data_IF_336785593362
#
_entry.id   IF_336785593362
#
_cell.length_a   1.000
_cell.length_b   1.000
_cell.length_c   1.000
_cell.angle_alpha   90.00
_cell.angle_beta   90.00
_cell.angle_gamma   90.00
#
_symmetry.space_group_name_H-M   'P 1'
#
loop_
_entity.id
_entity.type
_entity.pdbx_description
1 polymer ?
2 non-polymer ?
3 non-polymer ?
4 water ?
#
# COMPACT_ATOMS: atom_id res chain seq x y z
N UNK A 1 -20.63 17.35 9.20
CA UNK A 1 -19.46 18.19 9.01
C UNK A 1 -18.27 17.83 9.90
N UNK A 2 -17.42 18.83 10.19
CA UNK A 2 -16.20 18.56 10.94
C UNK A 2 -16.49 17.90 12.29
N UNK A 3 -17.55 18.33 12.97
CA UNK A 3 -17.89 17.71 14.24
C UNK A 3 -18.13 16.20 14.06
N UNK A 4 -18.84 15.82 13.00
CA UNK A 4 -19.13 14.40 12.77
C UNK A 4 -17.87 13.64 12.36
N UNK A 5 -17.08 14.22 11.46
CA UNK A 5 -15.83 13.62 11.04
C UNK A 5 -14.90 13.43 12.24
N UNK A 6 -14.86 14.41 13.14
CA UNK A 6 -14.10 14.25 14.38
C UNK A 6 -14.56 13.03 15.16
N UNK A 7 -15.88 12.85 15.27
CA UNK A 7 -16.43 11.75 16.05
C UNK A 7 -16.02 10.41 15.46
N UNK A 8 -16.04 10.29 14.13
CA UNK A 8 -15.56 9.09 13.48
C UNK A 8 -14.11 8.82 13.89
N UNK A 9 -13.27 9.86 13.90
CA UNK A 9 -11.84 9.64 14.15
C UNK A 9 -11.59 9.20 15.59
N UNK A 10 -12.34 9.77 16.54
CA UNK A 10 -12.23 9.31 17.92
C UNK A 10 -12.71 7.87 18.07
N UNK A 11 -13.74 7.48 17.30
CA UNK A 11 -14.21 6.09 17.32
C UNK A 11 -13.10 5.13 16.86
N UNK A 12 -12.43 5.45 15.75
CA UNK A 12 -11.37 4.59 15.25
C UNK A 12 -10.19 4.54 16.20
N UNK A 13 -9.99 5.59 16.98
CA UNK A 13 -8.82 5.65 17.88
C UNK A 13 -8.96 4.64 19.02
N UNK A 14 -10.17 4.44 19.52
CA UNK A 14 -10.37 3.49 20.61
C UNK A 14 -10.10 2.05 20.19
N UNK A 15 -10.51 1.69 18.97
CA UNK A 15 -10.25 0.34 18.48
C UNK A 15 -8.78 0.12 18.16
N UNK A 16 -8.01 1.20 18.00
CA UNK A 16 -6.58 1.05 17.72
C UNK A 16 -5.81 0.64 18.98
N UNK A 17 -6.25 1.11 20.15
CA UNK A 17 -5.56 0.73 21.38
C UNK A 17 -5.81 -0.71 21.79
N UNK A 18 -6.88 -1.32 21.29
CA UNK A 18 -7.22 -2.70 21.62
C UNK A 18 -6.57 -3.72 20.70
N UNK A 19 -5.82 -3.28 19.70
CA UNK A 19 -5.09 -4.21 18.83
C UNK A 19 -3.59 -4.10 19.06
N UNK A 20 -3.18 -3.48 20.16
CA UNK A 20 -1.78 -3.56 20.56
C UNK A 20 -1.42 -4.99 20.90
N UNK A 21 -2.31 -5.70 21.60
CA UNK A 21 -2.07 -7.09 21.93
C UNK A 21 -2.07 -7.98 20.69
N UNK A 22 -2.90 -7.65 19.69
CA UNK A 22 -2.94 -8.46 18.48
C UNK A 22 -1.70 -8.24 17.64
N UNK A 23 -1.18 -7.01 17.61
CA UNK A 23 0.11 -6.71 16.97
C UNK A 23 1.24 -7.51 17.60
N UNK A 24 1.17 -7.76 18.92
CA UNK A 24 2.18 -8.57 19.56
C UNK A 24 2.19 -9.99 19.05
N UNK A 25 0.99 -10.58 18.89
CA UNK A 25 0.89 -11.92 18.33
C UNK A 25 1.45 -11.96 16.91
N UNK A 26 1.14 -10.94 16.11
CA UNK A 26 1.67 -10.89 14.75
C UNK A 26 3.19 -10.82 14.79
N UNK A 27 3.74 -9.88 15.55
CA UNK A 27 5.18 -9.76 15.61
C UNK A 27 5.82 -11.07 16.07
N UNK A 28 5.17 -11.78 17.00
CA UNK A 28 5.69 -13.06 17.45
C UNK A 28 5.80 -14.07 16.33
N UNK A 29 4.75 -14.20 15.53
CA UNK A 29 4.76 -15.18 14.44
C UNK A 29 5.70 -14.72 13.34
N UNK A 30 5.69 -13.42 13.04
CA UNK A 30 6.52 -12.89 11.95
C UNK A 30 8.00 -13.13 12.24
N UNK A 31 8.44 -12.90 13.48
CA UNK A 31 9.85 -13.02 13.80
C UNK A 31 10.29 -14.49 13.76
N UNK A 32 9.39 -15.38 14.19
CA UNK A 32 9.59 -16.82 14.05
C UNK A 32 9.78 -17.21 12.60
N UNK A 33 8.94 -16.71 11.71
CA UNK A 33 9.03 -17.05 10.30
C UNK A 33 10.28 -16.44 9.64
N UNK A 34 10.63 -15.20 9.97
CA UNK A 34 11.88 -14.63 9.46
C UNK A 34 13.08 -15.44 9.89
N UNK A 35 12.98 -16.09 11.03
CA UNK A 35 14.11 -16.84 11.56
C UNK A 35 14.30 -18.14 10.81
N UNK A 36 13.21 -18.85 10.53
CA UNK A 36 13.28 -20.10 9.80
C UNK A 36 13.56 -19.85 8.33
N UNK A 37 13.07 -18.74 7.79
CA UNK A 37 13.39 -18.37 6.42
C UNK A 37 14.88 -18.09 6.25
N UNK A 38 15.48 -17.37 7.21
CA UNK A 38 16.92 -17.09 7.15
C UNK A 38 17.76 -18.35 7.16
N UNK A 39 17.23 -19.46 7.65
CA UNK A 39 17.98 -20.70 7.59
C UNK A 39 18.02 -21.31 6.20
N UNK A 40 17.22 -20.80 5.26
CA UNK A 40 17.19 -21.31 3.89
C UNK A 40 18.30 -20.66 3.07
N UNK A 41 18.95 -21.46 2.23
CA UNK A 41 20.05 -20.93 1.42
C UNK A 41 19.56 -19.87 0.45
N UNK A 42 18.31 -19.96 0.00
CA UNK A 42 17.78 -19.02 -0.97
C UNK A 42 17.33 -17.72 -0.31
N UNK A 43 16.69 -17.83 0.86
CA UNK A 43 16.13 -16.68 1.55
C UNK A 43 17.03 -16.17 2.67
N UNK A 44 18.33 -16.44 2.59
CA UNK A 44 19.25 -16.11 3.68
C UNK A 44 19.12 -14.64 4.05
N UNK A 45 19.15 -13.77 3.06
CA UNK A 45 19.15 -12.34 3.36
C UNK A 45 17.75 -11.75 3.44
N UNK A 46 16.75 -12.57 3.74
CA UNK A 46 15.41 -12.02 3.85
C UNK A 46 15.32 -11.16 5.12
N UNK A 47 14.47 -10.14 5.07
CA UNK A 47 14.29 -9.28 6.21
C UNK A 47 12.94 -8.61 6.17
N UNK A 48 12.61 -7.97 7.29
CA UNK A 48 11.36 -7.25 7.40
C UNK A 48 11.52 -5.89 6.76
N UNK A 49 10.50 -5.45 6.02
CA UNK A 49 10.50 -4.13 5.41
C UNK A 49 9.69 -3.20 6.29
N UNK A 50 10.34 -2.13 6.77
CA UNK A 50 9.71 -1.09 7.57
C UNK A 50 8.76 -0.27 6.71
N UNK A 51 7.46 -0.42 6.94
CA UNK A 51 6.46 0.36 6.22
C UNK A 51 5.55 1.17 7.14
N UNK A 52 5.68 1.05 8.47
CA UNK A 52 4.92 1.91 9.37
C UNK A 52 4.74 1.46 10.82
N UNK A 56 1.37 -3.50 9.21
CA UNK A 56 0.46 -2.35 9.23
C UNK A 56 -0.99 -2.67 8.75
N UNK A 57 -1.76 -1.64 8.37
CA UNK A 57 -3.19 -1.78 8.10
C UNK A 57 -3.61 -1.19 6.76
N UNK A 58 -3.96 -2.05 5.81
CA UNK A 58 -4.70 -1.61 4.62
C UNK A 58 -6.17 -1.36 4.96
N UNK A 59 -6.70 -2.10 5.94
CA UNK A 59 -8.08 -1.97 6.42
C UNK A 59 -8.05 -1.37 7.83
N UNK A 60 -8.66 -0.19 7.99
CA UNK A 60 -8.80 0.46 9.29
C UNK A 60 -10.21 0.31 9.86
N UNK A 61 -11.13 -0.31 9.11
CA UNK A 61 -12.41 -0.76 9.63
C UNK A 61 -12.36 -2.20 10.10
N UNK A 62 -11.28 -2.92 9.79
CA UNK A 62 -11.00 -4.26 10.30
C UNK A 62 -9.66 -4.18 11.01
N UNK A 63 -9.66 -3.86 12.30
CA UNK A 63 -8.39 -3.72 13.03
C UNK A 63 -7.68 -5.04 13.27
N UNK A 64 -8.25 -6.19 12.90
CA UNK A 64 -7.59 -7.47 13.11
C UNK A 64 -6.95 -8.04 11.85
N UNK A 65 -6.97 -7.31 10.74
CA UNK A 65 -6.31 -7.72 9.50
C UNK A 65 -5.01 -6.94 9.34
N UNK A 66 -3.88 -7.64 9.27
CA UNK A 66 -2.55 -7.04 9.21
C UNK A 66 -1.87 -7.33 7.88
N UNK A 67 -0.91 -6.47 7.53
CA UNK A 67 -0.21 -6.48 6.25
C UNK A 67 1.28 -6.36 6.50
N UNK A 68 2.06 -7.38 6.14
CA UNK A 68 3.51 -7.35 6.32
C UNK A 68 4.21 -7.60 4.98
N UNK A 69 5.40 -6.99 4.84
CA UNK A 69 6.21 -7.15 3.64
C UNK A 69 7.60 -7.63 4.05
N UNK A 70 8.04 -8.74 3.46
CA UNK A 70 9.42 -9.21 3.61
C UNK A 70 10.18 -8.76 2.39
N UNK A 71 11.39 -8.27 2.59
CA UNK A 71 12.22 -7.86 1.47
C UNK A 71 13.38 -8.85 1.32
N UNK A 72 13.85 -8.99 0.09
CA UNK A 72 15.02 -9.82 -0.23
C UNK A 72 15.92 -9.02 -1.17
N UNK A 73 17.11 -8.64 -0.71
CA UNK A 73 17.98 -7.87 -1.60
C UNK A 73 18.59 -8.77 -2.69
N UNK A 74 18.49 -8.31 -3.93
CA UNK A 74 19.04 -9.01 -5.10
C UNK A 74 20.04 -8.08 -5.80
N UNK A 75 21.32 -8.18 -5.48
CA UNK A 75 22.29 -7.27 -6.06
C UNK A 75 22.67 -7.70 -7.47
N UNK A 76 23.22 -6.73 -8.21
CA UNK A 76 23.48 -6.91 -9.63
C UNK A 76 22.23 -7.49 -10.31
N UNK A 77 21.21 -6.65 -10.32
CA UNK A 77 19.90 -6.97 -10.87
C UNK A 77 19.74 -6.21 -12.17
N UNK A 78 19.29 -6.90 -13.22
CA UNK A 78 19.00 -6.25 -14.49
C UNK A 78 17.50 -6.31 -14.70
N UNK A 79 16.88 -5.17 -14.98
CA UNK A 79 15.44 -5.09 -15.19
C UNK A 79 15.15 -4.85 -16.65
N UNK A 80 14.06 -5.45 -17.13
CA UNK A 80 13.62 -5.31 -18.51
C UNK A 80 12.13 -5.04 -18.50
N UNK A 81 11.73 -3.87 -18.97
CA UNK A 81 10.34 -3.44 -18.91
C UNK A 81 9.46 -4.30 -19.80
N UNK A 82 8.36 -4.80 -19.25
CA UNK A 82 7.41 -5.60 -20.03
C UNK A 82 6.54 -4.70 -20.91
N UNK A 83 6.47 -5.02 -22.21
CA UNK A 83 5.82 -4.14 -23.18
C UNK A 83 6.31 -2.73 -22.93
N UNK A 84 5.41 -1.76 -22.96
CA UNK A 84 5.73 -0.44 -22.45
C UNK A 84 4.77 -0.11 -21.32
N UNK A 85 4.62 -1.05 -20.41
CA UNK A 85 3.69 -0.91 -19.30
C UNK A 85 4.23 -0.04 -18.17
N UNK A 86 5.52 0.26 -18.19
CA UNK A 86 6.14 1.18 -17.26
C UNK A 86 6.26 0.60 -15.86
N UNK A 87 5.24 -0.14 -15.40
CA UNK A 87 5.27 -0.63 -14.02
C UNK A 87 5.74 -2.06 -13.87
N UNK A 88 5.73 -2.88 -14.93
CA UNK A 88 6.04 -4.30 -14.82
C UNK A 88 7.34 -4.65 -15.56
N UNK A 89 8.12 -5.54 -14.96
CA UNK A 89 9.48 -5.78 -15.39
C UNK A 89 9.81 -7.25 -15.25
N UNK A 90 10.61 -7.72 -16.19
CA UNK A 90 11.33 -8.98 -16.04
C UNK A 90 12.60 -8.73 -15.24
N UNK A 91 12.96 -9.68 -14.41
CA UNK A 91 14.16 -9.61 -13.58
C UNK A 91 15.18 -10.60 -14.14
N UNK A 92 16.35 -10.08 -14.54
CA UNK A 92 17.49 -10.86 -15.02
C UNK A 92 18.73 -10.54 -14.19
N UNK A 93 19.77 -11.33 -14.37
CA UNK A 93 20.98 -11.19 -13.54
C UNK A 93 22.13 -10.51 -14.28
N UNK A 97 28.87 -14.96 -13.98
CA UNK A 97 30.14 -15.71 -13.92
C UNK A 97 30.12 -16.79 -12.83
N UNK A 98 29.79 -16.36 -11.62
CA UNK A 98 29.50 -17.24 -10.50
C UNK A 98 27.99 -17.35 -10.32
N UNK A 99 27.55 -18.52 -9.88
CA UNK A 99 26.15 -18.80 -9.59
C UNK A 99 25.91 -18.68 -8.08
N UNK A 100 24.67 -18.36 -7.72
CA UNK A 100 24.30 -18.14 -6.33
C UNK A 100 22.95 -18.81 -6.09
N UNK A 101 22.58 -19.05 -4.80
CA UNK A 101 21.32 -19.77 -4.50
C UNK A 101 20.07 -19.30 -5.23
N UNK A 102 20.03 -18.05 -5.70
CA UNK A 102 18.82 -17.57 -6.36
C UNK A 102 18.63 -18.20 -7.73
N UNK A 103 19.64 -18.87 -8.28
CA UNK A 103 19.48 -19.51 -9.57
C UNK A 103 18.48 -20.65 -9.51
N UNK A 104 18.17 -21.15 -8.32
CA UNK A 104 17.15 -22.18 -8.21
C UNK A 104 15.75 -21.64 -8.50
N UNK A 105 15.61 -20.32 -8.66
CA UNK A 105 14.36 -19.68 -9.06
C UNK A 105 14.36 -19.21 -10.51
N UNK A 106 15.41 -19.50 -11.26
CA UNK A 106 15.44 -19.05 -12.65
C UNK A 106 14.57 -19.96 -13.52
N UNK A 107 13.90 -19.34 -14.48
CA UNK A 107 13.15 -20.03 -15.53
C UNK A 107 13.71 -19.51 -16.84
N UNK A 108 14.72 -20.17 -17.35
CA UNK A 108 15.49 -19.59 -18.43
C UNK A 108 16.43 -18.60 -17.84
N UNK A 109 16.52 -17.41 -18.43
CA UNK A 109 17.38 -16.37 -17.89
C UNK A 109 16.61 -15.27 -17.15
N UNK A 110 15.42 -15.58 -16.63
CA UNK A 110 14.66 -14.60 -15.87
C UNK A 110 14.28 -15.19 -14.52
N UNK A 111 14.08 -14.29 -13.53
CA UNK A 111 13.74 -14.69 -12.19
C UNK A 111 12.24 -14.99 -12.13
N UNK A 112 11.90 -16.22 -11.76
CA UNK A 112 10.51 -16.66 -11.69
C UNK A 112 9.90 -16.32 -10.35
N UNK A 113 8.79 -15.59 -10.36
CA UNK A 113 8.08 -15.32 -9.11
C UNK A 113 7.35 -16.56 -8.61
N UNK A 114 6.87 -17.43 -9.53
CA UNK A 114 6.18 -18.66 -9.14
C UNK A 114 7.11 -19.58 -8.38
N UNK A 115 8.30 -19.85 -8.94
CA UNK A 115 9.25 -20.70 -8.25
C UNK A 115 9.57 -20.16 -6.87
N UNK A 116 9.85 -18.86 -6.79
CA UNK A 116 10.21 -18.26 -5.52
C UNK A 116 9.06 -18.29 -4.53
N UNK A 117 7.84 -17.99 -5.00
CA UNK A 117 6.68 -18.05 -4.11
C UNK A 117 6.41 -19.46 -3.65
N UNK A 118 6.69 -20.45 -4.50
CA UNK A 118 6.40 -21.82 -4.11
C UNK A 118 7.30 -22.26 -2.97
N UNK A 119 8.59 -21.94 -3.03
CA UNK A 119 9.49 -22.34 -1.95
C UNK A 119 9.20 -21.51 -0.71
N UNK A 120 8.88 -20.23 -0.91
CA UNK A 120 8.45 -19.37 0.19
C UNK A 120 7.24 -19.97 0.92
N UNK A 121 6.22 -20.39 0.17
CA UNK A 121 5.03 -20.98 0.78
C UNK A 121 5.35 -22.29 1.49
N UNK A 122 6.13 -23.17 0.86
CA UNK A 122 6.42 -24.46 1.47
C UNK A 122 7.08 -24.28 2.82
N UNK A 123 8.00 -23.32 2.92
CA UNK A 123 8.69 -23.09 4.18
C UNK A 123 7.72 -22.62 5.25
N UNK A 124 6.97 -21.56 4.95
CA UNK A 124 6.06 -21.01 5.95
C UNK A 124 5.06 -22.07 6.41
N UNK A 125 4.45 -22.77 5.45
CA UNK A 125 3.51 -23.82 5.80
C UNK A 125 4.15 -24.88 6.69
N UNK A 126 5.41 -25.22 6.43
CA UNK A 126 6.12 -26.18 7.28
C UNK A 126 6.37 -25.60 8.66
N UNK A 127 6.75 -24.32 8.73
CA UNK A 127 7.05 -23.74 10.03
C UNK A 127 5.77 -23.42 10.82
N UNK A 128 4.71 -23.02 10.13
CA UNK A 128 3.43 -22.80 10.81
C UNK A 128 3.03 -24.04 11.59
N UNK A 129 3.18 -25.23 10.99
CA UNK A 129 2.80 -26.46 11.67
C UNK A 129 3.71 -26.76 12.84
N UNK A 130 4.95 -26.30 12.80
CA UNK A 130 5.89 -26.54 13.88
C UNK A 130 5.66 -25.64 15.07
N UNK A 131 4.86 -24.58 14.92
CA UNK A 131 4.61 -23.68 16.03
C UNK A 131 3.62 -24.34 17.00
N UNK A 132 3.97 -24.33 18.29
CA UNK A 132 3.12 -24.90 19.34
C UNK A 132 2.74 -23.89 20.44
N UNK A 133 3.37 -22.72 20.48
CA UNK A 133 3.08 -21.75 21.54
C UNK A 133 1.80 -20.95 21.30
N UNK A 134 1.27 -20.98 20.06
CA UNK A 134 0.05 -20.29 19.67
C UNK A 134 -0.57 -21.03 18.49
N UNK A 135 -1.86 -20.81 18.27
CA UNK A 135 -2.54 -21.49 17.17
C UNK A 135 -2.57 -20.56 15.95
N UNK A 136 -2.01 -21.04 14.85
CA UNK A 136 -1.92 -20.27 13.62
C UNK A 136 -2.16 -21.21 12.44
N UNK A 137 -3.07 -20.82 11.56
CA UNK A 137 -3.42 -21.60 10.39
C UNK A 137 -2.97 -20.82 9.17
N UNK A 138 -2.80 -21.54 8.05
CA UNK A 138 -2.55 -20.90 6.78
C UNK A 138 -3.81 -20.99 5.91
N UNK A 139 -4.09 -19.93 5.18
CA UNK A 139 -5.25 -19.86 4.29
C UNK A 139 -4.86 -20.17 2.85
N UNK A 140 -5.88 -20.35 2.00
CA UNK A 140 -5.68 -20.88 0.66
C UNK A 140 -5.35 -19.75 -0.32
N UNK A 141 -4.50 -20.08 -1.29
CA UNK A 141 -3.90 -19.12 -2.23
C UNK A 141 -4.92 -18.35 -3.06
N UNK A 145 -3.55 -14.04 -6.56
CA UNK A 145 -3.16 -13.93 -5.15
C UNK A 145 -1.71 -14.41 -4.90
N UNK A 146 -0.76 -13.47 -4.83
CA UNK A 146 0.65 -13.85 -4.62
C UNK A 146 1.12 -13.79 -3.17
N UNK A 147 0.33 -13.20 -2.27
CA UNK A 147 0.75 -13.10 -0.89
C UNK A 147 0.49 -14.43 -0.16
N UNK A 148 1.00 -14.54 1.08
CA UNK A 148 0.67 -15.64 1.98
C UNK A 148 -0.15 -15.08 3.15
N UNK A 149 -1.26 -15.74 3.48
CA UNK A 149 -2.16 -15.25 4.51
C UNK A 149 -2.28 -16.26 5.64
N UNK A 150 -2.13 -15.79 6.87
CA UNK A 150 -2.21 -16.61 8.07
C UNK A 150 -3.32 -16.13 8.98
N UNK A 151 -3.87 -17.05 9.76
CA UNK A 151 -4.90 -16.75 10.74
C UNK A 151 -4.33 -17.11 12.10
N UNK A 152 -4.19 -16.09 12.96
CA UNK A 152 -3.75 -16.29 14.34
C UNK A 152 -4.97 -16.19 15.25
N UNK A 153 -5.13 -17.17 16.12
CA UNK A 153 -6.35 -17.32 16.94
C UNK A 153 -7.51 -17.52 15.95
N UNK A 154 -8.66 -16.92 16.22
CA UNK A 154 -9.76 -17.01 15.28
C UNK A 154 -9.99 -15.70 14.56
N UNK A 155 -9.45 -14.60 15.07
CA UNK A 155 -9.75 -13.28 14.56
C UNK A 155 -8.62 -12.67 13.74
N UNK A 156 -7.38 -12.81 14.16
CA UNK A 156 -6.29 -12.04 13.58
C UNK A 156 -5.83 -12.71 12.29
N UNK A 157 -5.62 -11.90 11.25
CA UNK A 157 -5.10 -12.43 10.00
C UNK A 157 -3.97 -11.54 9.50
N UNK A 158 -3.00 -12.18 8.88
CA UNK A 158 -1.77 -11.53 8.45
C UNK A 158 -1.52 -11.88 6.99
N UNK A 159 -1.34 -10.86 6.16
CA UNK A 159 -0.94 -11.01 4.77
C UNK A 159 0.55 -10.71 4.68
N UNK A 160 1.31 -11.66 4.16
CA UNK A 160 2.76 -11.51 4.05
C UNK A 160 3.10 -11.47 2.57
N UNK A 161 3.73 -10.38 2.14
CA UNK A 161 4.13 -10.22 0.76
C UNK A 161 5.65 -10.23 0.69
N UNK A 162 6.20 -10.98 -0.26
CA UNK A 162 7.64 -11.02 -0.46
C UNK A 162 8.02 -10.08 -1.59
N UNK A 163 8.99 -9.20 -1.34
CA UNK A 163 9.45 -8.23 -2.32
C UNK A 163 10.94 -8.35 -2.56
N UNK A 164 11.36 -8.17 -3.81
CA UNK A 164 12.75 -7.97 -4.15
C UNK A 164 13.14 -6.53 -3.89
N UNK A 165 14.34 -6.32 -3.38
CA UNK A 165 14.84 -5.00 -3.06
C UNK A 165 16.05 -4.69 -3.92
N UNK A 166 16.05 -3.52 -4.56
CA UNK A 166 17.21 -3.04 -5.30
C UNK A 166 17.68 -1.73 -4.70
N UNK A 167 18.97 -1.65 -4.39
CA UNK A 167 19.54 -0.42 -3.86
C UNK A 167 20.14 0.43 -4.96
N UNK A 168 19.88 0.09 -6.22
CA UNK A 168 20.38 0.89 -7.32
C UNK A 168 19.37 1.97 -7.67
N UNK A 169 19.73 2.76 -8.67
CA UNK A 169 18.96 3.93 -9.05
C UNK A 169 17.55 3.54 -9.52
N UNK A 170 16.56 4.35 -9.17
CA UNK A 170 15.17 4.06 -9.51
C UNK A 170 14.96 3.97 -11.03
N UNK A 171 14.11 3.06 -11.50
CA UNK A 171 13.95 2.87 -12.95
C UNK A 171 13.48 4.13 -13.64
N UNK A 172 13.72 4.16 -14.94
CA UNK A 172 13.63 5.40 -15.70
C UNK A 172 12.21 5.90 -15.81
N UNK A 173 11.23 5.01 -15.64
CA UNK A 173 9.83 5.38 -15.80
C UNK A 173 9.32 6.23 -14.65
N UNK A 174 10.07 6.29 -13.55
CA UNK A 174 9.75 7.13 -12.40
C UNK A 174 10.39 8.50 -12.46
N UNK A 175 10.97 8.87 -13.59
CA UNK A 175 11.82 10.05 -13.62
C UNK A 175 11.02 11.34 -13.37
N UNK A 176 9.77 11.39 -13.83
CA UNK A 176 8.94 12.58 -13.71
C UNK A 176 7.92 12.45 -12.59
N UNK A 177 8.13 11.51 -11.66
CA UNK A 177 7.18 11.23 -10.63
C UNK A 177 7.69 11.72 -9.29
N UNK A 178 6.92 11.43 -8.25
CA UNK A 178 7.23 11.90 -6.92
C UNK A 178 7.40 13.42 -6.94
N UNK A 179 6.41 14.10 -7.53
CA UNK A 179 6.54 15.53 -7.78
C UNK A 179 6.13 16.31 -6.53
N UNK A 180 6.97 16.20 -5.51
CA UNK A 180 6.72 16.81 -4.21
C UNK A 180 7.52 18.08 -3.97
N UNK A 181 8.19 18.62 -5.00
CA UNK A 181 9.13 19.73 -4.80
C UNK A 181 8.44 20.96 -4.24
N UNK A 182 7.19 21.20 -4.63
CA UNK A 182 6.47 22.41 -4.22
C UNK A 182 5.99 22.33 -2.80
N UNK A 183 5.89 21.13 -2.26
CA UNK A 183 5.34 20.86 -0.94
C UNK A 183 6.47 20.63 0.06
N UNK A 184 7.30 19.62 -0.20
CA UNK A 184 8.34 19.21 0.72
C UNK A 184 9.75 19.62 0.29
N UNK A 185 9.90 20.21 -0.90
CA UNK A 185 11.15 20.74 -1.48
C UNK A 185 11.90 19.69 -2.30
N UNK A 186 12.67 20.18 -3.28
CA UNK A 186 13.37 19.28 -4.19
C UNK A 186 14.41 18.42 -3.49
N UNK A 187 14.99 18.92 -2.39
CA UNK A 187 16.05 18.13 -1.78
C UNK A 187 15.48 16.97 -1.01
N UNK A 188 14.23 17.06 -0.60
CA UNK A 188 13.57 15.93 0.02
C UNK A 188 13.25 14.87 -1.03
N UNK A 189 12.81 15.33 -2.21
CA UNK A 189 12.59 14.41 -3.32
C UNK A 189 13.88 13.69 -3.69
N UNK A 190 15.00 14.43 -3.77
CA UNK A 190 16.29 13.80 -4.05
C UNK A 190 16.61 12.75 -3.00
N UNK A 191 16.43 13.10 -1.72
CA UNK A 191 16.70 12.14 -0.65
C UNK A 191 15.85 10.88 -0.81
N UNK A 192 14.54 11.06 -0.97
CA UNK A 192 13.67 9.90 -1.09
C UNK A 192 14.11 9.01 -2.24
N UNK A 193 14.49 9.62 -3.37
CA UNK A 193 14.88 8.85 -4.55
C UNK A 193 16.25 8.19 -4.41
N UNK A 194 16.94 8.41 -3.29
CA UNK A 194 18.14 7.64 -2.96
C UNK A 194 17.81 6.37 -2.19
N UNK A 195 16.60 6.24 -1.70
CA UNK A 195 16.20 5.03 -1.03
C UNK A 195 16.06 3.90 -2.06
N UNK A 196 16.11 2.64 -1.61
CA UNK A 196 15.93 1.53 -2.54
C UNK A 196 14.52 1.51 -3.12
N UNK A 197 14.34 0.70 -4.14
CA UNK A 197 13.01 0.42 -4.62
C UNK A 197 12.76 -1.09 -4.57
N UNK A 198 11.51 -1.48 -4.78
CA UNK A 198 11.07 -2.84 -4.53
C UNK A 198 10.31 -3.37 -5.73
N UNK A 199 10.28 -4.69 -5.83
CA UNK A 199 9.54 -5.36 -6.88
C UNK A 199 8.74 -6.48 -6.23
N UNK A 200 7.45 -6.55 -6.55
CA UNK A 200 6.62 -7.61 -5.99
C UNK A 200 6.09 -8.49 -7.11
N UNK A 201 5.78 -9.75 -6.82
CA UNK A 201 5.03 -10.56 -7.79
C UNK A 201 3.65 -9.95 -8.02
N UNK A 202 3.17 -10.09 -9.24
CA UNK A 202 1.84 -9.59 -9.54
C UNK A 202 0.78 -10.68 -9.33
N UNK A 203 -0.48 -10.28 -9.40
CA UNK A 203 -1.59 -11.22 -9.40
C UNK A 203 -1.68 -11.99 -10.73
N UNK A 204 -2.42 -13.11 -10.71
CA UNK A 204 -2.99 -13.61 -11.95
C UNK A 204 -4.18 -12.76 -12.38
N UNK A 205 -4.77 -12.00 -11.45
CA UNK A 205 -5.82 -11.04 -11.80
C UNK A 205 -5.26 -9.92 -12.66
N UNK A 206 -4.22 -9.22 -12.18
CA UNK A 206 -3.67 -8.08 -12.88
C UNK A 206 -2.77 -8.53 -14.04
N UNK A 207 -2.74 -7.73 -15.10
CA UNK A 207 -1.85 -8.01 -16.23
C UNK A 207 -2.41 -9.04 -17.19
N UNK A 208 -1.52 -9.63 -17.97
CA UNK A 208 -1.91 -10.63 -18.96
C UNK A 208 -1.88 -12.05 -18.38
N UNK A 211 -0.75 -16.38 -17.23
CA UNK A 211 0.33 -16.25 -16.26
C UNK A 211 1.65 -15.85 -16.93
N UNK A 212 2.27 -14.79 -16.40
CA UNK A 212 3.52 -14.21 -16.88
C UNK A 212 4.41 -13.96 -15.68
N UNK A 213 5.73 -14.11 -15.86
CA UNK A 213 6.67 -13.93 -14.74
C UNK A 213 7.27 -12.53 -14.71
N UNK A 214 6.37 -11.54 -14.71
CA UNK A 214 6.70 -10.13 -14.57
C UNK A 214 6.56 -9.71 -13.11
N UNK A 215 7.38 -8.77 -12.70
CA UNK A 215 7.30 -8.17 -11.38
C UNK A 215 6.87 -6.72 -11.52
N UNK A 216 6.30 -6.18 -10.44
CA UNK A 216 5.73 -4.84 -10.41
C UNK A 216 6.49 -3.94 -9.44
N UNK A 217 6.74 -2.70 -9.87
CA UNK A 217 7.44 -1.75 -9.01
C UNK A 217 6.62 -1.51 -7.76
N UNK A 218 7.29 -1.48 -6.61
CA UNK A 218 6.64 -1.15 -5.36
C UNK A 218 7.43 -0.07 -4.65
N UNK A 219 6.70 0.90 -4.09
CA UNK A 219 7.30 1.95 -3.28
C UNK A 219 6.59 2.07 -1.95
N UNK A 220 6.14 0.93 -1.40
CA UNK A 220 5.34 0.94 -0.17
C UNK A 220 6.11 1.44 1.03
N UNK A 221 7.40 1.68 0.91
CA UNK A 221 8.16 2.23 2.01
C UNK A 221 8.12 3.76 2.05
N UNK A 222 7.51 4.40 1.05
CA UNK A 222 7.65 5.84 0.89
C UNK A 222 6.59 6.60 1.68
N UNK A 223 5.37 6.03 1.75
CA UNK A 223 4.27 6.65 2.48
C UNK A 223 4.68 7.00 3.91
N UNK A 224 5.34 6.06 4.59
CA UNK A 224 5.83 6.29 5.95
C UNK A 224 6.76 7.49 6.02
N UNK A 225 7.70 7.60 5.07
CA UNK A 225 8.62 8.74 5.04
C UNK A 225 7.86 10.05 4.94
N UNK A 226 6.83 10.11 4.12
CA UNK A 226 6.13 11.35 3.94
C UNK A 226 5.18 11.62 5.09
N UNK A 227 4.42 10.61 5.52
CA UNK A 227 3.48 10.83 6.61
C UNK A 227 4.17 11.26 7.89
N UNK A 228 5.40 10.80 8.13
CA UNK A 228 6.12 11.21 9.33
C UNK A 228 6.85 12.55 9.19
N UNK A 229 6.73 13.21 8.06
CA UNK A 229 7.44 14.46 7.82
C UNK A 229 6.65 15.17 6.74
N UNK A 230 5.40 15.49 7.04
CA UNK A 230 4.38 15.77 6.04
C UNK A 230 4.12 17.25 5.81
N UNK A 231 4.67 18.12 6.60
CA UNK A 231 4.34 19.52 6.48
C UNK A 231 5.28 20.24 5.57
N UNK A 232 4.81 21.35 5.00
CA UNK A 232 5.78 22.31 4.54
C UNK A 232 6.62 22.80 5.70
N UNK A 233 6.02 22.94 6.89
CA UNK A 233 6.81 23.30 8.07
C UNK A 233 7.50 22.07 8.64
N UNK A 234 8.78 22.25 8.99
CA UNK A 234 9.55 21.16 9.61
C UNK A 234 9.00 20.75 10.97
N UNK A 235 8.19 21.61 11.61
CA UNK A 235 7.61 21.36 12.93
C UNK A 235 6.10 21.14 12.85
N UNK A 236 5.57 20.84 11.67
CA UNK A 236 4.14 20.61 11.53
C UNK A 236 3.72 19.43 12.39
N UNK A 237 2.69 19.65 13.21
CA UNK A 237 2.15 18.68 14.15
C UNK A 237 3.15 18.35 15.26
N UNK A 238 4.04 19.28 15.59
CA UNK A 238 4.98 19.07 16.69
C UNK A 238 4.84 20.09 17.81
N UNK A 239 3.78 20.90 17.80
CA UNK A 239 3.50 21.83 18.90
C UNK A 239 2.02 22.19 18.85
N UNK A 240 1.59 23.01 19.84
CA UNK A 240 0.18 23.35 19.96
C UNK A 240 -0.34 24.14 18.76
N UNK A 241 0.49 25.06 18.24
CA UNK A 241 0.10 26.06 17.25
C UNK A 241 0.18 25.56 15.80
N UNK A 242 0.58 24.30 15.59
CA UNK A 242 0.76 23.76 14.23
C UNK A 242 0.13 22.37 14.18
N UNK A 243 -1.18 22.32 14.31
CA UNK A 243 -1.93 21.08 14.19
C UNK A 243 -2.63 21.08 12.83
N UNK A 244 -2.27 20.13 11.95
CA UNK A 244 -2.86 19.99 10.62
C UNK A 244 -3.71 18.74 10.59
N UNK A 245 -4.48 18.57 9.51
CA UNK A 245 -5.38 17.43 9.42
C UNK A 245 -5.09 16.54 8.21
N UNK A 246 -3.82 16.49 7.78
CA UNK A 246 -3.49 15.63 6.65
C UNK A 246 -3.70 14.16 6.99
N UNK A 247 -3.14 13.70 8.11
CA UNK A 247 -3.31 12.30 8.48
C UNK A 247 -4.78 11.96 8.64
N UNK A 248 -5.56 12.85 9.25
CA UNK A 248 -6.97 12.55 9.47
C UNK A 248 -7.72 12.47 8.15
N UNK A 249 -7.34 13.29 7.15
CA UNK A 249 -8.08 13.27 5.89
C UNK A 249 -7.79 12.00 5.12
N UNK A 250 -6.53 11.56 5.14
CA UNK A 250 -6.19 10.28 4.53
C UNK A 250 -6.95 9.15 5.23
N UNK A 251 -7.02 9.17 6.57
CA UNK A 251 -7.79 8.15 7.28
C UNK A 251 -9.27 8.17 6.86
N UNK A 252 -9.87 9.37 6.76
CA UNK A 252 -11.29 9.42 6.40
C UNK A 252 -11.52 8.97 4.96
N UNK A 253 -10.62 9.35 4.04
CA UNK A 253 -10.73 8.85 2.67
C UNK A 253 -10.63 7.34 2.62
N UNK A 254 -9.70 6.75 3.38
CA UNK A 254 -9.57 5.29 3.39
C UNK A 254 -10.84 4.64 3.94
N UNK A 255 -11.34 5.16 5.06
CA UNK A 255 -12.54 4.61 5.68
C UNK A 255 -13.75 4.72 4.77
N UNK A 256 -13.85 5.84 4.02
CA UNK A 256 -14.99 6.03 3.13
C UNK A 256 -15.04 4.96 2.05
N UNK A 257 -13.89 4.62 1.47
CA UNK A 257 -13.87 3.58 0.46
C UNK A 257 -14.12 2.21 1.06
N UNK A 258 -13.51 1.93 2.22
CA UNK A 258 -13.76 0.65 2.90
C UNK A 258 -15.24 0.49 3.20
N UNK A 259 -15.88 1.53 3.76
CA UNK A 259 -17.30 1.43 4.08
C UNK A 259 -18.15 1.24 2.82
N UNK A 260 -17.82 1.95 1.74
CA UNK A 260 -18.60 1.81 0.50
C UNK A 260 -18.43 0.42 -0.12
N UNK A 261 -17.22 -0.14 -0.05
CA UNK A 261 -17.01 -1.48 -0.60
C UNK A 261 -17.75 -2.53 0.22
N UNK A 262 -17.85 -2.34 1.53
CA UNK A 262 -18.62 -3.25 2.37
C UNK A 262 -20.10 -3.14 2.07
N UNK A 263 -20.60 -1.92 1.89
CA UNK A 263 -22.02 -1.71 1.59
C UNK A 263 -22.42 -2.40 0.29
N UNK A 264 -21.50 -2.54 -0.66
CA UNK A 264 -21.78 -3.12 -1.96
C UNK A 264 -20.89 -4.34 -2.22
N UNK A 265 -20.65 -5.17 -1.19
CA UNK A 265 -19.82 -6.36 -1.40
C UNK A 265 -20.55 -7.44 -2.20
N UNK A 266 -21.87 -7.36 -2.31
CA UNK A 266 -22.62 -8.32 -3.13
C UNK A 266 -22.43 -8.05 -4.62
N UNK A 267 -22.44 -6.77 -5.01
CA UNK A 267 -22.13 -6.39 -6.38
C UNK A 267 -20.63 -6.52 -6.61
N UNK A 268 -20.25 -6.63 -7.88
CA UNK A 268 -18.83 -6.63 -8.21
C UNK A 268 -18.29 -5.23 -8.47
N UNK A 269 -19.17 -4.22 -8.52
CA UNK A 269 -18.83 -2.94 -9.14
C UNK A 269 -17.65 -2.24 -8.49
N UNK A 270 -17.25 -2.60 -7.26
CA UNK A 270 -16.19 -1.87 -6.56
C UNK A 270 -14.98 -2.72 -6.26
N UNK A 271 -14.92 -3.94 -6.79
CA UNK A 271 -13.82 -4.85 -6.48
C UNK A 271 -12.47 -4.26 -6.86
N UNK A 272 -12.43 -3.45 -7.92
CA UNK A 272 -11.17 -2.94 -8.47
C UNK A 272 -10.63 -1.72 -7.75
N UNK A 273 -11.41 -1.08 -6.89
CA UNK A 273 -10.93 0.09 -6.14
C UNK A 273 -10.28 -0.38 -4.85
N UNK A 274 -9.19 0.27 -4.47
CA UNK A 274 -8.44 -0.13 -3.29
C UNK A 274 -7.80 1.09 -2.66
N UNK A 275 -7.15 0.89 -1.51
CA UNK A 275 -6.55 2.01 -0.81
C UNK A 275 -5.44 2.67 -1.62
N UNK A 276 -4.83 1.96 -2.58
CA UNK A 276 -3.93 2.58 -3.54
C UNK A 276 -4.50 3.86 -4.12
N UNK A 277 -5.68 3.72 -4.72
CA UNK A 277 -6.33 4.81 -5.42
C UNK A 277 -6.62 5.97 -4.49
N UNK A 278 -7.11 5.68 -3.29
CA UNK A 278 -7.38 6.75 -2.33
C UNK A 278 -6.08 7.45 -1.96
N UNK A 279 -5.05 6.67 -1.58
CA UNK A 279 -3.76 7.25 -1.21
C UNK A 279 -3.22 8.12 -2.34
N UNK A 280 -3.11 7.55 -3.54
CA UNK A 280 -2.60 8.31 -4.67
C UNK A 280 -3.37 9.60 -4.86
N UNK A 281 -4.70 9.55 -4.69
CA UNK A 281 -5.50 10.77 -4.85
C UNK A 281 -5.25 11.74 -3.71
N UNK A 282 -5.08 11.21 -2.49
CA UNK A 282 -4.74 12.06 -1.35
C UNK A 282 -3.43 12.81 -1.58
N UNK A 283 -2.37 12.08 -1.93
CA UNK A 283 -1.06 12.72 -2.05
C UNK A 283 -0.99 13.65 -3.23
N UNK A 284 -1.88 13.49 -4.23
CA UNK A 284 -1.97 14.51 -5.28
C UNK A 284 -2.60 15.80 -4.72
N UNK A 285 -3.60 15.67 -3.85
CA UNK A 285 -4.18 16.85 -3.22
C UNK A 285 -3.16 17.54 -2.33
N UNK A 286 -2.31 16.76 -1.62
CA UNK A 286 -1.24 17.38 -0.84
C UNK A 286 -0.27 18.14 -1.74
N UNK A 287 -0.01 17.62 -2.94
CA UNK A 287 0.85 18.34 -3.87
C UNK A 287 0.18 19.61 -4.33
N UNK A 288 -1.12 19.54 -4.56
CA UNK A 288 -1.83 20.69 -5.11
C UNK A 288 -2.05 21.76 -4.04
N UNK A 289 -2.20 21.36 -2.77
CA UNK A 289 -2.35 22.28 -1.63
C UNK A 289 -1.16 22.11 -0.70
N UNK A 290 -0.01 22.73 -1.03
CA UNK A 290 1.21 22.46 -0.27
C UNK A 290 1.31 23.21 1.06
N UNK A 291 0.49 24.23 1.30
CA UNK A 291 0.67 25.06 2.47
C UNK A 291 0.03 24.38 3.67
N UNK A 292 0.73 24.41 4.80
CA UNK A 292 0.16 23.89 6.03
C UNK A 292 -1.15 24.60 6.36
N UNK A 293 -1.29 25.87 5.97
CA UNK A 293 -2.52 26.58 6.29
C UNK A 293 -3.70 26.09 5.47
N UNK A 294 -3.48 25.27 4.45
CA UNK A 294 -4.56 24.65 3.70
C UNK A 294 -5.02 23.36 4.35
N UNK A 295 -4.48 23.05 5.52
CA UNK A 295 -4.75 21.80 6.21
C UNK A 295 -4.98 22.04 7.69
N UNK A 296 -5.46 23.22 8.04
CA UNK A 296 -5.60 23.59 9.44
C UNK A 296 -6.62 22.66 10.10
N UNK A 297 -6.31 22.22 11.32
CA UNK A 297 -7.17 21.26 12.02
C UNK A 297 -8.59 21.78 12.17
N UNK A 298 -8.75 23.09 12.30
CA UNK A 298 -10.08 23.68 12.45
C UNK A 298 -10.92 23.54 11.18
N UNK A 299 -10.29 23.33 10.03
CA UNK A 299 -10.99 23.21 8.76
C UNK A 299 -11.10 21.77 8.30
N UNK A 300 -11.22 20.83 9.25
CA UNK A 300 -11.33 19.41 8.89
C UNK A 300 -12.42 19.16 7.85
N UNK A 301 -13.59 19.77 8.02
CA UNK A 301 -14.68 19.55 7.10
C UNK A 301 -14.37 20.02 5.69
N UNK A 302 -13.77 21.21 5.57
CA UNK A 302 -13.42 21.74 4.24
C UNK A 302 -12.30 20.93 3.63
N UNK A 303 -11.27 20.59 4.43
CA UNK A 303 -10.15 19.82 3.93
C UNK A 303 -10.59 18.46 3.40
N UNK A 304 -11.46 17.76 4.13
CA UNK A 304 -11.96 16.48 3.64
C UNK A 304 -12.76 16.65 2.35
N UNK A 305 -13.61 17.70 2.29
CA UNK A 305 -14.40 17.96 1.10
C UNK A 305 -13.51 18.13 -0.12
N UNK A 306 -12.37 18.82 0.07
CA UNK A 306 -11.41 18.95 -1.02
C UNK A 306 -10.93 17.60 -1.47
N UNK A 307 -10.58 16.72 -0.52
CA UNK A 307 -10.13 15.39 -0.88
C UNK A 307 -11.20 14.64 -1.64
N UNK A 308 -12.45 14.75 -1.19
CA UNK A 308 -13.55 14.06 -1.83
C UNK A 308 -13.75 14.60 -3.25
N UNK A 309 -13.83 15.91 -3.41
CA UNK A 309 -14.13 16.46 -4.73
C UNK A 309 -12.99 16.18 -5.71
N UNK A 310 -11.74 16.18 -5.24
CA UNK A 310 -10.63 15.80 -6.11
C UNK A 310 -10.79 14.38 -6.60
N UNK A 311 -11.13 13.47 -5.68
CA UNK A 311 -11.32 12.08 -6.07
C UNK A 311 -12.45 11.93 -7.08
N UNK A 312 -13.54 12.69 -6.89
CA UNK A 312 -14.65 12.65 -7.83
C UNK A 312 -14.22 13.11 -9.23
N UNK A 313 -13.45 14.21 -9.30
CA UNK A 313 -12.92 14.69 -10.56
C UNK A 313 -12.07 13.63 -11.27
N UNK A 314 -11.23 12.93 -10.53
CA UNK A 314 -10.46 11.84 -11.11
C UNK A 314 -11.38 10.79 -11.70
N UNK A 315 -12.45 10.47 -10.97
CA UNK A 315 -13.40 9.48 -11.43
C UNK A 315 -14.06 9.90 -12.74
N UNK A 316 -14.54 11.14 -12.79
CA UNK A 316 -15.31 11.57 -13.95
C UNK A 316 -14.44 11.64 -15.19
N UNK A 317 -13.23 12.18 -15.06
CA UNK A 317 -12.30 12.29 -16.17
C UNK A 317 -11.51 11.01 -16.42
N UNK A 318 -11.68 9.98 -15.58
CA UNK A 318 -11.00 8.69 -15.76
C UNK A 318 -9.47 8.85 -15.74
N UNK A 319 -8.98 9.74 -14.87
CA UNK A 319 -7.56 10.02 -14.80
C UNK A 319 -7.12 10.06 -13.35
N UNK A 320 -6.27 9.12 -12.96
CA UNK A 320 -5.57 9.17 -11.67
C UNK A 320 -4.13 8.71 -11.93
N UNK A 321 -3.22 9.66 -12.09
CA UNK A 321 -1.82 9.30 -12.35
C UNK A 321 -1.22 8.60 -11.15
N UNK A 322 -0.55 7.48 -11.39
CA UNK A 322 0.25 6.91 -10.31
C UNK A 322 1.26 7.95 -9.86
N UNK A 323 1.57 7.94 -8.56
CA UNK A 323 2.38 9.01 -7.99
C UNK A 323 3.84 8.92 -8.40
N UNK A 324 4.31 7.73 -8.67
CA UNK A 324 5.71 7.54 -8.99
C UNK A 324 5.94 7.42 -10.47
N UNK A 325 4.94 6.91 -11.18
CA UNK A 325 5.02 6.70 -12.62
C UNK A 325 3.82 7.42 -13.22
N UNK A 326 3.95 8.73 -13.48
CA UNK A 326 2.80 9.50 -13.96
C UNK A 326 2.23 9.02 -15.28
N UNK A 327 3.02 8.38 -16.12
CA UNK A 327 2.49 7.85 -17.38
C UNK A 327 1.48 6.73 -17.16
N UNK A 328 1.35 6.19 -15.95
CA UNK A 328 0.47 5.05 -15.69
C UNK A 328 -0.81 5.57 -15.06
N UNK A 329 -1.92 5.38 -15.77
CA UNK A 329 -3.21 5.88 -15.32
C UNK A 329 -3.96 4.77 -14.55
N UNK A 330 -4.04 4.92 -13.23
CA UNK A 330 -4.74 3.94 -12.43
C UNK A 330 -6.21 3.83 -12.84
N UNK A 331 -6.82 4.92 -13.30
CA UNK A 331 -8.22 4.92 -13.70
C UNK A 331 -8.42 4.74 -15.21
N UNK A 332 -7.39 4.25 -15.91
CA UNK A 332 -7.56 3.89 -17.32
C UNK A 332 -8.73 2.94 -17.48
N UNK A 333 -9.52 3.15 -18.53
CA UNK A 333 -10.58 2.20 -18.83
C UNK A 333 -10.02 0.83 -19.18
N UNK A 334 -8.73 0.75 -19.52
CA UNK A 334 -8.08 -0.54 -19.69
C UNK A 334 -8.01 -1.32 -18.38
N UNK A 335 -8.19 -0.65 -17.24
CA UNK A 335 -8.07 -1.25 -15.92
C UNK A 335 -9.41 -1.37 -15.18
N UNK A 336 -10.17 -0.27 -15.10
CA UNK A 336 -11.50 -0.24 -14.50
C UNK A 336 -12.47 0.30 -15.55
N UNK A 337 -13.55 -0.44 -15.81
CA UNK A 337 -14.41 -0.02 -16.92
C UNK A 337 -15.19 1.23 -16.54
N UNK A 338 -15.68 1.93 -17.56
CA UNK A 338 -16.28 3.25 -17.32
C UNK A 338 -17.46 3.14 -16.36
N UNK A 339 -18.20 2.04 -16.41
CA UNK A 339 -19.42 1.92 -15.64
C UNK A 339 -19.13 1.81 -14.15
N UNK A 340 -17.96 1.28 -13.77
CA UNK A 340 -17.64 1.15 -12.35
C UNK A 340 -17.28 2.48 -11.74
N UNK A 341 -16.52 3.30 -12.46
CA UNK A 341 -16.20 4.63 -11.97
C UNK A 341 -17.48 5.47 -11.83
N UNK A 342 -18.36 5.39 -12.83
CA UNK A 342 -19.61 6.14 -12.78
C UNK A 342 -20.42 5.74 -11.55
N UNK A 343 -20.40 4.45 -11.19
CA UNK A 343 -21.14 3.98 -10.03
C UNK A 343 -20.56 4.54 -8.74
N UNK A 344 -19.25 4.43 -8.56
CA UNK A 344 -18.60 4.97 -7.37
C UNK A 344 -18.80 6.48 -7.30
N UNK A 345 -18.78 7.16 -8.45
CA UNK A 345 -19.08 8.60 -8.48
C UNK A 345 -20.47 8.87 -7.89
N UNK A 346 -21.46 8.09 -8.32
CA UNK A 346 -22.82 8.26 -7.81
C UNK A 346 -22.86 8.07 -6.30
N UNK A 347 -22.21 7.02 -5.80
CA UNK A 347 -22.28 6.75 -4.37
C UNK A 347 -21.56 7.82 -3.57
N UNK A 348 -20.40 8.28 -4.06
CA UNK A 348 -19.66 9.30 -3.32
C UNK A 348 -20.38 10.64 -3.36
N UNK A 349 -21.00 10.97 -4.50
CA UNK A 349 -21.79 12.18 -4.58
C UNK A 349 -22.95 12.13 -3.61
N UNK A 350 -23.62 10.98 -3.51
CA UNK A 350 -24.70 10.82 -2.55
C UNK A 350 -24.20 11.02 -1.13
N UNK A 351 -23.09 10.39 -0.78
CA UNK A 351 -22.51 10.54 0.54
C UNK A 351 -22.22 12.00 0.85
N UNK A 352 -21.46 12.67 -0.02
CA UNK A 352 -21.12 14.07 0.21
C UNK A 352 -22.38 14.92 0.42
N UNK A 353 -23.40 14.72 -0.44
CA UNK A 353 -24.60 15.53 -0.39
C UNK A 353 -25.43 15.31 0.85
N UNK A 354 -25.22 14.20 1.56
CA UNK A 354 -26.00 13.87 2.75
C UNK A 354 -25.15 13.80 4.00
N UNK A 355 -24.03 14.52 4.01
CA UNK A 355 -23.14 14.63 5.17
C UNK A 355 -22.63 13.27 5.62
N UNK A 356 -22.41 12.37 4.66
CA UNK A 356 -21.72 11.09 4.80
C UNK A 356 -22.41 10.17 5.80
N UNK A 357 -23.64 9.73 5.50
CA UNK A 357 -24.31 8.80 6.41
C UNK A 357 -23.63 7.45 6.48
N UNK A 358 -22.71 7.16 5.57
CA UNK A 358 -21.94 5.94 5.69
C UNK A 358 -21.03 5.97 6.91
N UNK A 359 -20.90 7.13 7.58
CA UNK A 359 -19.93 7.27 8.64
C UNK A 359 -20.48 7.01 10.03
N UNK A 360 -21.76 7.29 10.28
CA UNK A 360 -22.27 7.22 11.64
C UNK A 360 -22.41 5.77 12.12
N UNK A 361 -22.71 5.63 13.41
CA UNK A 361 -22.72 4.33 14.07
C UNK A 361 -23.75 3.34 13.50
X LIG B 1 0.87 18.29 10.30
X LIG C 1 4.03 1.80 -9.07
X LIG C 1 2.14 1.31 -10.73
X LIG C 1 1.68 8.19 -2.88
X LIG C 1 0.21 4.79 -2.95
X LIG C 1 2.13 0.18 -8.64
X LIG C 1 2.40 6.25 -1.69
X LIG C 1 0.97 0.67 -11.10
X LIG C 1 2.70 8.94 -2.34
X LIG C 1 0.95 -0.45 -9.00
X LIG C 1 3.57 8.34 -1.47
X LIG C 1 0.37 -0.21 -10.22
X LIG C 1 3.42 7.01 -1.14
X LIG C 1 2.76 1.09 -9.49
X LIG C 1 1.50 6.85 -2.59
X LIG C 1 2.38 3.00 -5.44
X LIG C 1 2.81 2.05 -3.23
X LIG C 1 3.66 1.82 -6.58
X LIG C 1 1.87 2.98 -2.74
X LIG C 1 1.21 3.86 -3.55
X LIG C 1 0.81 8.75 -3.73
X LIG C 1 3.00 2.13 -4.61
X LIG C 1 4.35 1.33 -7.72
X LIG C 1 0.50 6.17 -3.18
X LIG C 1 2.76 2.84 -6.70
X LIG C 1 3.88 1.35 -5.36
X LIG C 1 1.48 3.87 -4.92
X LIG C 1 3.44 1.24 -2.54
X LIG C 1 2.85 2.41 -11.85
#
# INVERSE_FOLDING_TARGET
GASKLRAVLEKLKLSRDDISTAAGMVKGVVDHLLLRLKCDSAFRGVGLLNTGSYYEHVKISAPNEFDVMFKLEVPRIQLEEYSNTRAYYFVKFKRNPKENPLSQFLEGEILSASKMLSKFRKIIKEEINDIKDTDVIMKRKRGGSPAVTLLISEKISVDITLALESKSSWPASTQEGLRIQNWLSAKVRKQLRLKPFYLVPKHAKEGNGFQEETWRLSFSHIEKEILNNHGKSKTCCENKEEKCCRKDCLKLMKYLLEQLKERFKDKKHLDKFSSYHVKTAFFHVCTQNPQDSQWDRKDLGLCFDNCVTYFLQCLRTEKLENYFIPEFNLFSSNLIDKRSKEFLTKQIEYERNNEFPVFDEF
ZN ZN
YUB C15 C16 C17 C18 C21 C22 C23 C24 C25 C26 C27 C28 C12 C14 C2 C5 C6 C7 C9 F20 N1 N10 N11 N3 N4 N8 O13 CL19
#
